data_IF_371984940278
#
_entry.id   IF_371984940278
#
_cell.length_a   1.000
_cell.length_b   1.000
_cell.length_c   1.000
_cell.angle_alpha   90.00
_cell.angle_beta   90.00
_cell.angle_gamma   90.00
#
_symmetry.space_group_name_H-M   'P 1'
#
loop_
_entity.id
_entity.type
_entity.pdbx_description
1 polymer ?
#
# COMPACT_ATOMS: atom_id res chain seq x y z
N UNK A 1 84.14 31.64 -11.73
CA UNK A 1 84.07 32.63 -10.73
C UNK A 1 82.66 33.13 -10.49
N UNK A 2 82.21 33.48 -9.73
CA UNK A 2 82.69 32.87 -8.06
C UNK A 2 81.48 33.67 -7.17
N UNK A 3 80.81 32.99 -6.15
CA UNK A 3 80.23 33.85 -5.42
C UNK A 3 78.77 34.45 -5.65
N UNK A 4 77.77 34.46 -4.39
CA UNK A 4 77.91 34.32 -3.59
C UNK A 4 76.44 33.64 -2.74
N UNK A 5 76.36 32.31 -2.03
CA UNK A 5 75.07 32.48 -0.71
C UNK A 5 74.82 33.47 0.07
N UNK A 6 73.65 33.20 0.13
CA UNK A 6 73.36 33.56 1.56
C UNK A 6 71.25 33.41 1.63
N UNK A 7 71.33 32.07 2.72
CA UNK A 7 70.61 31.74 3.26
C UNK A 7 69.78 32.60 4.20
N UNK A 8 68.33 33.23 4.27
CA UNK A 8 67.76 33.56 5.79
C UNK A 8 66.90 32.69 5.96
N UNK A 9 67.09 31.98 7.49
CA UNK A 9 66.06 31.53 8.61
C UNK A 9 65.09 32.01 9.37
N UNK A 10 64.56 31.42 9.56
CA UNK A 10 63.41 31.82 10.24
C UNK A 10 63.82 32.52 11.95
N UNK A 11 63.00 33.38 12.79
CA UNK A 11 61.95 33.03 13.37
C UNK A 11 61.80 34.19 14.33
N UNK A 12 60.41 33.90 15.14
CA UNK A 12 59.77 33.96 16.08
C UNK A 12 59.06 35.93 15.58
N UNK A 13 57.81 36.19 16.47
CA UNK A 13 56.43 35.13 17.12
C UNK A 13 55.67 36.24 17.39
N UNK A 14 54.08 35.48 17.58
CA UNK A 14 52.94 36.01 18.23
C UNK A 14 52.15 36.85 18.03
N UNK A 15 50.48 36.65 18.38
CA UNK A 15 49.62 37.83 19.05
C UNK A 15 49.53 38.17 17.58
N UNK A 16 48.42 37.25 16.83
CA UNK A 16 46.81 37.78 16.84
C UNK A 16 46.12 36.19 17.14
N UNK A 17 44.62 35.94 18.02
CA UNK A 17 44.15 34.72 17.61
C UNK A 17 43.00 35.77 18.23
N UNK A 18 42.13 34.98 16.90
CA UNK A 18 40.74 35.97 16.52
C UNK A 18 40.38 35.84 15.41
N UNK A 19 39.33 34.79 14.49
CA UNK A 19 38.34 35.23 13.29
C UNK A 19 39.21 34.03 12.11
N UNK A 20 38.50 33.05 12.21
CA UNK A 20 38.64 32.39 11.12
C UNK A 20 38.15 30.73 11.50
N UNK A 21 37.28 30.38 12.24
CA UNK A 21 36.17 29.17 12.34
C UNK A 21 34.96 29.72 11.80
N UNK A 22 34.56 29.68 10.61
CA UNK A 22 33.32 29.92 9.99
C UNK A 22 33.32 29.16 8.05
N UNK A 23 32.89 28.57 7.85
CA UNK A 23 31.78 28.12 8.17
C UNK A 23 31.73 26.36 7.69
N UNK A 24 31.53 25.17 8.47
CA UNK A 24 30.88 24.23 7.67
C UNK A 24 29.55 23.97 7.90
N UNK A 25 28.98 24.17 6.64
CA UNK A 25 27.43 24.48 6.22
C UNK A 25 27.24 23.37 5.84
N UNK A 26 26.88 22.70 7.07
CA UNK A 26 26.05 21.28 7.52
C UNK A 26 24.57 21.50 6.56
N UNK A 27 24.44 20.88 5.29
CA UNK A 27 22.95 21.74 4.78
C UNK A 27 22.01 20.25 5.34
N UNK A 28 21.20 20.33 6.36
CA UNK A 28 20.96 19.55 6.86
C UNK A 28 19.34 19.73 5.71
N UNK A 29 18.87 19.20 4.82
CA UNK A 29 17.90 18.58 4.40
C UNK A 29 16.66 18.77 5.24
N UNK A 30 16.27 19.96 5.32
CA UNK A 30 14.45 19.78 6.06
C UNK A 30 13.73 19.47 4.99
N UNK A 31 13.31 17.81 4.91
CA UNK A 31 12.06 17.35 4.62
C UNK A 31 10.88 18.49 5.11
N UNK A 32 9.96 18.61 4.02
CA UNK A 32 8.79 19.54 4.51
C UNK A 32 7.66 18.23 4.56
N UNK A 33 7.57 17.79 5.71
CA UNK A 33 6.90 17.10 5.93
C UNK A 33 5.14 17.23 5.43
N UNK A 34 4.46 16.36 4.79
CA UNK A 34 3.07 16.71 4.55
C UNK A 34 2.16 16.63 6.06
N UNK A 35 1.34 17.42 5.95
CA UNK A 35 0.14 17.47 7.55
C UNK A 35 -0.69 16.21 7.04
N UNK A 36 -0.50 15.58 5.73
CA UNK A 36 -1.46 14.44 5.00
C UNK A 36 -0.62 13.86 3.89
N UNK A 37 -1.53 12.30 3.85
CA UNK A 37 -0.86 11.65 2.35
C UNK A 37 -1.97 12.46 1.43
N UNK A 38 -1.44 12.58 0.03
CA UNK A 38 -1.95 13.22 -1.07
C UNK A 38 -2.69 11.63 -1.33
N UNK A 39 -4.51 12.35 -1.94
CA UNK A 39 -4.94 11.53 -2.84
C UNK A 39 -4.52 11.21 -4.72
N UNK A 40 -3.85 9.94 -4.96
CA UNK A 40 -3.43 9.90 -5.78
C UNK A 40 -4.86 8.75 -6.54
N UNK A 41 -5.78 7.94 -5.58
CA UNK A 41 -6.35 7.63 -6.85
C UNK A 41 -7.61 7.16 -5.32
N UNK A 42 -8.99 6.88 -6.10
CA UNK A 42 -10.50 7.55 -5.40
C UNK A 42 -10.83 6.18 -4.52
N UNK A 43 -10.63 5.17 -5.01
CA UNK A 43 -10.07 3.90 -4.15
C UNK A 43 -9.59 3.12 -3.67
N UNK A 44 -8.29 3.02 -4.01
CA UNK A 44 -7.56 2.20 -3.55
C UNK A 44 -5.77 3.39 -3.13
N UNK A 45 -5.31 3.78 -2.06
CA UNK A 45 -4.06 4.88 -1.95
C UNK A 45 -3.13 3.68 -0.91
N UNK A 46 -2.49 2.77 -1.54
CA UNK A 46 -1.21 2.21 -0.50
C UNK A 46 -0.26 2.50 -0.15
N UNK A 47 0.16 3.38 0.63
CA UNK A 47 1.00 4.14 0.75
C UNK A 47 2.07 2.93 1.56
N UNK A 48 1.91 2.03 2.65
CA UNK A 48 2.21 1.10 2.80
C UNK A 48 2.92 -0.13 2.26
N UNK A 49 2.39 0.24 0.82
CA UNK A 49 3.01 -1.37 0.32
C UNK A 49 2.28 -2.12 0.37
N UNK A 50 0.94 -2.54 1.35
CA UNK A 50 0.68 -4.11 1.92
C UNK A 50 -0.55 -4.46 1.23
N UNK A 51 -0.65 -4.06 0.27
CA UNK A 51 -1.59 -5.03 -0.98
C UNK A 51 -1.44 -5.68 -1.83
N UNK A 52 -1.78 -6.74 -1.91
CA UNK A 52 -1.24 -6.98 -3.21
C UNK A 52 -1.96 -6.61 -4.83
N UNK A 53 -0.94 -6.43 -5.58
CA UNK A 53 -1.97 -5.89 -6.67
C UNK A 53 -3.13 -6.29 -7.59
N UNK A 54 -3.22 -8.23 -6.91
CA UNK A 54 -4.27 -8.97 -7.16
C UNK A 54 -5.73 -7.91 -6.29
N UNK A 55 -5.69 -7.99 -5.26
CA UNK A 55 -6.51 -7.52 -4.04
C UNK A 55 -6.30 -5.99 -4.34
N UNK A 56 -5.86 -5.10 -4.96
CA UNK A 56 -6.32 -3.52 -5.26
C UNK A 56 -7.00 -3.51 -6.42
N UNK A 57 -6.74 -4.53 -7.20
CA UNK A 57 -7.45 -4.90 -8.35
C UNK A 57 -9.23 -5.01 -7.92
N UNK A 58 -9.40 -5.81 -7.09
CA UNK A 58 -10.49 -6.46 -6.73
C UNK A 58 -11.22 -5.13 -5.89
N UNK A 59 -10.41 -4.65 -4.64
CA UNK A 59 -11.15 -3.78 -4.13
C UNK A 59 -11.65 -2.54 -5.52
N UNK A 60 -10.31 -1.92 -5.86
CA UNK A 60 -10.74 -0.84 -7.11
C UNK A 60 -12.01 -1.25 -8.07
N UNK A 61 -12.06 -2.41 -8.62
CA UNK A 61 -13.57 -3.23 -9.18
C UNK A 61 -14.56 -2.93 -8.01
N UNK A 62 -14.43 -3.41 -6.84
CA UNK A 62 -15.64 -3.62 -6.08
C UNK A 62 -16.05 -2.03 -5.74
N UNK A 63 -15.36 -1.15 -5.19
CA UNK A 63 -15.43 -0.01 -4.98
C UNK A 63 -16.49 0.53 -6.22
N UNK A 64 -15.50 0.93 -7.55
CA UNK A 64 -16.50 1.79 -8.38
C UNK A 64 -17.76 0.70 -8.74
N UNK A 65 -17.82 -0.44 -8.56
CA UNK A 65 -19.11 -0.90 -8.55
C UNK A 65 -20.34 -0.64 -7.52
N UNK A 66 -19.66 -0.27 -6.37
CA UNK A 66 -20.35 0.43 -5.30
C UNK A 66 -21.03 1.66 -5.56
N UNK A 67 -19.86 2.81 -5.77
CA UNK A 67 -20.18 4.06 -6.56
C UNK A 67 -20.87 4.31 -7.45
N UNK A 68 -20.75 3.27 -8.49
CA UNK A 68 -22.08 3.36 -10.12
C UNK A 68 -23.32 2.97 -9.48
N UNK A 69 -23.61 1.62 -8.65
CA UNK A 69 -24.97 1.06 -8.28
C UNK A 69 -25.52 1.65 -6.54
N UNK A 70 -24.97 2.24 -5.77
CA UNK A 70 -24.85 3.31 -4.38
C UNK A 70 -24.65 4.42 -4.49
N UNK A 71 -24.16 5.25 -5.22
CA UNK A 71 -23.84 6.58 -5.37
C UNK A 71 -22.99 6.85 -4.20
N UNK A 72 -22.35 5.83 -3.39
CA UNK A 72 -21.95 5.74 -1.89
C UNK A 72 -20.26 5.80 -2.36
N UNK A 73 -19.40 6.91 -1.76
CA UNK A 73 -17.92 7.29 -2.49
C UNK A 73 -17.06 6.66 -1.10
N UNK A 74 -16.55 5.46 -1.31
CA UNK A 74 -15.70 4.67 -0.45
C UNK A 74 -13.99 4.70 -0.57
N UNK A 75 -13.08 5.02 -0.07
CA UNK A 75 -12.25 4.91 -0.10
C UNK A 75 -10.93 4.07 0.59
N UNK A 76 -9.92 3.16 0.21
CA UNK A 76 -8.88 2.61 1.18
C UNK A 76 -7.69 3.53 1.31
N UNK A 77 -7.19 3.46 2.14
CA UNK A 77 -5.93 4.38 2.60
C UNK A 77 -5.04 3.16 3.45
N UNK A 78 -3.86 3.05 3.21
CA UNK A 78 -2.43 2.36 3.90
C UNK A 78 -1.61 3.38 4.36
N UNK A 79 -0.95 3.27 5.34
CA UNK A 79 0.03 4.19 5.63
C UNK A 79 1.27 3.30 6.83
N UNK A 80 2.26 3.80 6.42
CA UNK A 80 3.31 3.21 7.47
C UNK A 80 2.88 3.29 8.54
N UNK A 81 2.95 4.85 9.52
CA UNK A 81 2.15 5.02 10.59
C UNK A 81 1.52 6.42 10.13
N UNK A 82 0.52 6.80 10.96
CA UNK A 82 -0.27 7.90 10.71
C UNK A 82 0.42 9.38 11.23
N UNK A 83 1.09 8.77 12.30
CA UNK A 83 2.36 9.50 13.34
C UNK A 83 3.02 10.00 12.40
N UNK A 84 3.75 9.71 11.26
CA UNK A 84 4.36 10.02 10.35
C UNK A 84 4.06 11.16 9.45
N UNK A 85 3.26 11.75 9.69
CA UNK A 85 2.30 12.94 8.95
C UNK A 85 2.57 14.44 10.56
N UNK A 86 2.68 15.21 9.88
CA UNK A 86 2.91 16.74 10.58
C UNK A 86 1.96 17.71 10.56
N UNK A 87 0.66 16.73 11.04
CA UNK A 87 -0.96 16.92 10.92
C UNK A 87 -1.01 17.74 12.25
N UNK A 88 -0.53 17.32 13.24
CA UNK A 88 -0.57 18.10 14.87
C UNK A 88 -2.15 17.47 15.63
N UNK A 89 -1.80 16.07 14.80
CA UNK A 89 -3.71 15.15 15.15
C UNK A 89 -3.16 14.68 16.47
N UNK A 90 -4.32 13.99 17.44
CA UNK A 90 -4.09 13.54 19.14
C UNK A 90 -4.36 11.99 18.72
N UNK A 91 -4.94 11.87 17.62
CA UNK A 91 -5.30 10.36 17.92
C UNK A 91 -5.67 10.12 16.07
N UNK A 92 -5.70 8.72 15.61
CA UNK A 92 -6.18 7.73 14.73
C UNK A 92 -7.56 8.24 14.44
N UNK A 93 -8.76 8.73 15.02
CA UNK A 93 -9.82 9.05 15.30
C UNK A 93 -9.62 10.39 14.73
N UNK A 94 -9.23 11.66 15.06
CA UNK A 94 -8.71 13.01 15.12
C UNK A 94 -8.29 13.26 13.54
N UNK A 95 -7.07 12.01 13.19
CA UNK A 95 -6.28 12.31 11.64
C UNK A 95 -7.45 11.56 10.88
N UNK A 96 -8.14 10.54 10.70
CA UNK A 96 -8.85 10.13 9.72
C UNK A 96 -10.04 11.64 9.45
N UNK A 97 -10.62 11.92 10.61
CA UNK A 97 -11.38 13.07 10.14
C UNK A 97 -10.97 13.89 10.05
N UNK A 98 -10.14 14.59 10.05
CA UNK A 98 -9.50 15.84 8.89
C UNK A 98 -9.00 15.44 7.70
N UNK A 99 -8.85 14.34 7.68
CA UNK A 99 -8.19 13.57 6.09
C UNK A 99 -8.83 13.44 5.16
N UNK A 100 -10.64 12.94 5.93
CA UNK A 100 -11.69 12.84 5.65
C UNK A 100 -12.36 13.80 4.69
N UNK A 101 -12.29 15.28 5.50
CA UNK A 101 -12.80 16.47 5.35
C UNK A 101 -11.54 17.68 4.26
N UNK A 102 -10.47 17.21 4.25
CA UNK A 102 -9.41 17.69 3.55
C UNK A 102 -9.38 16.51 1.98
N UNK A 103 -9.87 15.40 1.92
CA UNK A 103 -9.92 14.79 0.60
C UNK A 103 -11.13 15.08 0.27
N UNK A 104 -12.24 15.51 0.90
CA UNK A 104 -13.74 15.49 0.58
C UNK A 104 -14.27 14.35 -0.04
N UNK A 105 -14.32 13.02 0.86
CA UNK A 105 -14.65 11.81 0.35
C UNK A 105 -16.24 11.84 0.95
N UNK A 106 -16.98 11.49 -0.02
CA UNK A 106 -18.34 11.59 -0.18
C UNK A 106 -19.18 12.57 -1.21
N UNK A 107 -20.58 12.28 -1.39
CA UNK A 107 -21.30 13.78 -1.88
C UNK A 107 -21.40 14.88 -1.28
N UNK A 108 -21.21 15.82 -1.80
CA UNK A 108 -21.55 17.32 -0.81
C UNK A 108 -22.85 17.20 -0.12
N UNK A 109 -24.07 16.75 -0.94
CA UNK A 109 -25.04 17.01 -0.35
C UNK A 109 -26.06 15.83 0.53
N UNK A 110 -24.84 14.72 0.71
CA UNK A 110 -25.51 13.55 1.00
C UNK A 110 -24.55 13.06 2.26
N UNK A 111 -23.16 13.64 2.24
CA UNK A 111 -22.34 13.45 3.77
C UNK A 111 -22.10 11.98 3.57
N UNK A 112 -21.77 11.25 2.45
CA UNK A 112 -21.72 9.56 2.82
C UNK A 112 -20.75 9.15 2.26
N UNK A 113 -19.38 9.70 2.98
CA UNK A 113 -18.47 8.96 2.20
C UNK A 113 -17.58 7.72 2.92
N UNK A 114 -16.80 7.23 2.77
CA UNK A 114 -16.41 6.07 3.69
C UNK A 114 -14.63 5.97 3.60
N UNK A 115 -13.94 6.41 4.75
CA UNK A 115 -12.39 6.08 4.80
C UNK A 115 -11.95 5.11 5.18
N UNK A 116 -11.86 4.00 4.80
CA UNK A 116 -11.28 2.98 5.31
C UNK A 116 -9.54 2.73 5.54
N UNK A 117 -9.08 3.94 6.44
CA UNK A 117 -7.83 3.92 6.96
C UNK A 117 -7.21 3.10 7.75
N UNK A 118 -5.72 2.46 7.29
CA UNK A 118 -4.84 1.39 8.13
C UNK A 118 -3.72 1.94 8.43
N UNK A 119 -3.36 2.21 9.41
CA UNK A 119 -1.72 2.50 9.81
C UNK A 119 -0.95 1.05 10.85
N UNK A 120 0.16 0.99 9.78
CA UNK A 120 0.12 -0.65 9.79
C UNK A 120 1.39 -0.74 10.84
N UNK A 121 2.20 0.29 11.38
CA UNK A 121 3.10 -0.16 12.47
C UNK A 121 2.56 0.33 13.90
N UNK A 122 2.08 1.57 13.58
CA UNK A 122 0.57 1.58 14.80
C UNK A 122 -0.05 0.69 14.92
N UNK A 123 -0.06 0.12 14.27
CA UNK A 123 -1.73 -1.14 14.64
C UNK A 123 -2.85 -0.52 15.20
N UNK A 124 -2.79 0.31 14.15
CA UNK A 124 -4.56 1.10 14.47
C UNK A 124 -5.10 1.17 13.38
N UNK A 125 -6.37 1.33 12.95
CA UNK A 125 -7.41 1.39 11.66
C UNK A 125 -8.57 1.88 12.41
N UNK A 126 -9.24 2.50 11.09
CA UNK A 126 -10.06 3.64 11.39
C UNK A 126 -11.08 3.41 10.49
N UNK A 127 -12.30 3.05 10.13
CA UNK A 127 -13.21 3.35 9.60
C UNK A 127 -14.33 4.45 9.40
N UNK A 128 -14.21 6.10 8.90
CA UNK A 128 -14.23 6.91 9.41
C UNK A 128 -15.42 7.46 8.22
N UNK A 129 -16.72 7.50 8.50
CA UNK A 129 -18.29 7.47 7.98
C UNK A 129 -18.34 9.08 8.00
N UNK A 130 -18.86 9.88 6.92
CA UNK A 130 -19.25 10.70 6.70
C UNK A 130 -21.09 11.18 7.31
N UNK A 131 -21.05 12.52 7.58
CA UNK A 131 -22.48 12.77 8.48
C UNK A 131 -23.75 12.67 8.05
N UNK A 132 -24.14 11.80 6.83
CA UNK A 132 -25.42 11.57 6.59
C UNK A 132 -25.46 10.29 7.24
N UNK A 133 -24.41 9.43 7.56
CA UNK A 133 -24.55 8.14 8.27
C UNK A 133 -24.76 8.46 9.92
N UNK A 134 -25.96 8.04 10.15
CA UNK A 134 -26.48 8.39 11.51
C UNK A 134 -25.70 7.14 12.55
N UNK A 135 -25.74 7.29 14.02
CA UNK A 135 -25.23 6.67 14.92
C UNK A 135 -25.14 5.20 14.95
N UNK A 136 -25.87 4.61 14.66
CA UNK A 136 -26.55 3.21 14.41
C UNK A 136 -25.11 2.36 13.63
N UNK A 137 -24.26 2.92 12.72
CA UNK A 137 -23.51 2.43 11.70
C UNK A 137 -22.22 2.58 12.20
N UNK A 138 -21.73 3.46 13.47
CA UNK A 138 -20.53 2.91 13.88
C UNK A 138 -20.63 1.55 14.48
N UNK A 139 -21.81 0.86 15.37
CA UNK A 139 -21.80 -0.54 15.90
C UNK A 139 -21.46 -1.22 15.44
N UNK A 140 -21.88 -1.00 13.91
CA UNK A 140 -21.83 -2.31 12.88
C UNK A 140 -20.85 -2.07 11.92
N UNK A 141 -19.96 -0.91 11.87
CA UNK A 141 -18.19 -0.36 11.15
C UNK A 141 -17.89 -1.38 12.37
N UNK A 142 -17.45 -1.23 13.68
CA UNK A 142 -17.10 -1.94 14.71
C UNK A 142 -16.97 -3.37 15.01
N UNK A 143 -18.26 -3.99 14.62
CA UNK A 143 -18.54 -5.15 14.01
C UNK A 143 -17.52 -6.21 13.03
N UNK A 144 -17.16 -5.20 12.21
CA UNK A 144 -16.43 -5.82 10.93
C UNK A 144 -15.32 -5.30 11.48
N UNK A 145 -14.87 -4.20 11.84
CA UNK A 145 -13.47 -4.29 12.65
C UNK A 145 -12.94 -5.53 13.26
N UNK A 146 -14.06 -5.87 14.70
CA UNK A 146 -13.57 -6.99 15.37
C UNK A 146 -13.81 -8.01 14.56
N UNK A 147 -14.63 -8.63 13.90
CA UNK A 147 -15.01 -9.59 13.55
C UNK A 147 -14.05 -10.63 12.46
N UNK A 148 -13.81 -9.38 11.51
CA UNK A 148 -13.57 -9.65 9.88
C UNK A 148 -12.54 -9.44 9.60
N UNK A 149 -11.62 -8.12 10.08
CA UNK A 149 -10.63 -7.28 9.97
C UNK A 149 -9.65 -7.49 10.70
N UNK A 150 -9.25 -7.56 11.82
CA UNK A 150 -8.73 -7.78 12.79
C UNK A 150 -7.63 -8.80 13.06
N UNK A 151 -8.74 -9.98 13.04
CA UNK A 151 -8.75 -11.40 12.79
C UNK A 151 -7.34 -11.94 11.90
N UNK A 152 -7.54 -11.01 10.87
CA UNK A 152 -6.38 -10.84 9.60
C UNK A 152 -5.27 -10.14 9.91
N UNK A 153 -5.28 -9.31 10.60
CA UNK A 153 -4.30 -8.61 10.76
C UNK A 153 -3.58 -8.89 12.09
N UNK A 154 -4.00 -9.14 12.67
CA UNK A 154 -3.44 -10.37 13.90
C UNK A 154 -2.28 -11.37 13.54
N UNK A 155 -2.39 -11.50 11.92
CA UNK A 155 -1.53 -12.88 11.28
C UNK A 155 -0.94 -12.17 10.47
N UNK A 156 -0.77 -10.68 10.53
CA UNK A 156 0.12 -10.01 9.49
C UNK A 156 -0.53 -9.79 8.00
N UNK A 157 -1.44 -10.40 7.76
CA UNK A 157 -2.11 -10.78 6.92
C UNK A 157 -3.04 -9.37 6.31
N UNK A 158 -2.57 -8.48 5.78
CA UNK A 158 -3.01 -7.18 5.49
C UNK A 158 -3.37 -6.96 4.63
N UNK A 159 -2.95 -7.27 3.47
CA UNK A 159 -3.64 -7.50 2.02
C UNK A 159 -5.16 -8.23 2.03
N UNK A 160 -5.43 -9.47 2.33
CA UNK A 160 -6.75 -10.01 2.48
C UNK A 160 -7.75 -9.28 3.94
N UNK A 161 -6.87 -9.34 4.93
CA UNK A 161 -7.23 -8.38 6.14
C UNK A 161 -8.40 -6.94 5.21
N UNK A 162 -7.42 -6.11 4.35
CA UNK A 162 -7.89 -4.83 3.44
C UNK A 162 -9.43 -5.25 2.52
N UNK A 163 -9.03 -6.80 1.76
CA UNK A 163 -10.12 -7.33 0.85
C UNK A 163 -11.16 -7.13 1.44
N UNK A 164 -11.09 -8.50 2.10
CA UNK A 164 -12.35 -8.47 3.42
C UNK A 164 -12.66 -7.65 4.18
N UNK A 165 -11.92 -7.05 4.61
CA UNK A 165 -12.78 -5.69 5.23
C UNK A 165 -13.35 -4.59 4.24
N UNK A 166 -13.14 -4.40 2.92
CA UNK A 166 -13.40 -3.76 1.99
C UNK A 166 -15.04 -4.50 1.44
N UNK A 167 -14.90 -5.47 1.27
CA UNK A 167 -16.81 -5.99 1.11
C UNK A 167 -17.52 -6.26 1.93
N UNK A 168 -16.91 -6.71 2.92
CA UNK A 168 -17.64 -6.51 4.47
C UNK A 168 -18.37 -5.17 4.21
N UNK A 169 -17.75 -3.79 4.25
CA UNK A 169 -18.34 -2.15 4.51
C UNK A 169 -19.09 -2.61 3.35
N UNK A 170 -18.59 -2.75 1.64
CA UNK A 170 -19.90 -2.55 1.03
C UNK A 170 -20.70 -3.16 1.55
N UNK A 171 -21.10 -4.58 1.58
CA UNK A 171 -21.91 -5.78 1.58
C UNK A 171 -22.69 -5.11 3.13
N UNK A 172 -22.78 -4.76 4.18
CA UNK A 172 -23.14 -4.09 4.93
C UNK A 172 -24.44 -2.84 4.02
N UNK A 173 -23.36 -1.36 3.37
CA UNK A 173 -24.12 -0.61 3.10
C UNK A 173 -25.12 -1.32 2.18
N UNK A 174 -24.94 -2.36 1.41
CA UNK A 174 -25.82 -2.88 0.65
C UNK A 174 -27.33 -3.51 0.93
N UNK A 175 -27.02 -3.66 2.48
CA UNK A 175 -27.61 -4.20 3.17
C UNK A 175 -27.82 -6.22 3.14
N UNK A 176 -27.06 -6.40 1.94
CA UNK A 176 -26.09 -7.65 2.04
C UNK A 176 -25.68 -8.57 3.18
N UNK A 177 -26.25 -9.97 2.86
CA UNK A 177 -25.42 -10.57 4.34
C UNK A 177 -24.16 -11.16 3.71
N UNK A 178 -23.27 -10.68 4.48
CA UNK A 178 -21.89 -10.86 4.80
C UNK A 178 -21.21 -12.22 5.00
N UNK A 179 -21.35 -13.06 4.24
CA UNK A 179 -20.83 -14.72 3.84
C UNK A 179 -19.13 -14.46 3.87
N UNK A 180 -18.67 -14.07 5.29
CA UNK A 180 -17.16 -14.25 5.56
C UNK A 180 -16.30 -15.56 4.97
N UNK A 181 -15.20 -15.64 4.86
CA UNK A 181 -14.75 -16.63 4.63
C UNK A 181 -14.04 -17.56 5.83
N UNK A 182 -14.76 -16.95 6.93
CA UNK A 182 -14.33 -17.31 8.49
C UNK A 182 -14.62 -17.87 9.18
N UNK A 183 -16.43 -17.35 9.11
CA UNK A 183 -17.89 -17.75 10.31
C UNK A 183 -18.27 -18.78 9.22
N UNK A 184 -18.44 -20.21 10.08
CA UNK A 184 -19.32 -20.99 10.12
C UNK A 184 -19.13 -22.28 11.39
N UNK A 185 -18.76 -21.69 12.66
CA UNK A 185 -18.51 -22.40 13.52
C UNK A 185 -18.98 -21.72 15.17
N UNK A 186 -20.67 -21.95 14.89
CA UNK A 186 -21.20 -22.24 16.44
C UNK A 186 -21.35 -21.79 17.45
N UNK A 187 -22.22 -20.88 18.16
CA UNK A 187 -22.95 -21.75 19.23
C UNK A 187 -24.22 -21.08 20.08
N UNK A 188 -25.03 -21.60 20.37
CA UNK A 188 -25.99 -20.76 21.38
C UNK A 188 -26.16 -21.15 22.96
N UNK A 189 -25.98 -20.25 23.83
CA UNK A 189 -25.63 -20.98 25.26
C UNK A 189 -27.18 -21.23 25.79
N UNK A 190 -27.38 -21.79 27.27
CA UNK A 190 -28.58 -21.55 28.24
C UNK A 190 -28.42 -20.53 28.56
N UNK A 191 -29.22 -19.89 29.56
CA UNK A 191 -30.40 -20.54 30.29
C UNK A 191 -31.39 -19.26 30.46
N UNK A 192 -32.72 -19.53 30.90
CA UNK A 192 -33.86 -20.31 31.32
C UNK A 192 -35.53 -20.02 31.12
N UNK A 193 -36.37 -20.71 31.67
CA UNK A 193 -37.34 -20.80 32.77
C UNK A 193 -38.65 -20.37 32.02
N UNK A 194 -39.87 -21.47 31.67
CA UNK A 194 -40.68 -21.96 32.23
C UNK A 194 -42.05 -20.62 31.29
N UNK A 195 -43.11 -20.40 30.71
CA UNK A 195 -43.69 -20.36 30.36
C UNK A 195 -44.43 -20.96 29.03
N UNK A 196 -45.77 -21.40 29.14
CA UNK A 196 -46.44 -22.54 27.89
C UNK A 196 -46.62 -21.99 26.16
N UNK A 197 -47.18 -22.84 26.03
CA UNK A 197 -47.61 -23.19 24.68
C UNK A 197 -46.63 -22.97 23.15
N UNK A 198 -47.28 -24.27 22.06
CA UNK A 198 -47.20 -24.34 20.97
C UNK A 198 -45.91 -24.29 20.08
N UNK A 199 -46.18 -24.76 19.05
CA UNK A 199 -44.97 -25.43 18.03
C UNK A 199 -44.02 -24.25 17.59
N UNK A 200 -42.91 -25.29 16.58
CA UNK A 200 -42.44 -25.53 15.18
C UNK A 200 -41.56 -26.61 15.13
N UNK A 201 -41.55 -27.48 13.82
CA UNK A 201 -40.96 -28.56 13.26
C UNK A 201 -39.60 -28.56 13.56
N UNK A 202 -39.01 -30.08 13.58
CA UNK A 202 -37.73 -30.55 13.70
C UNK A 202 -36.66 -31.09 12.35
N UNK A 203 -35.80 -30.73 12.81
CA UNK A 203 -34.62 -31.24 11.42
C UNK A 203 -33.55 -32.29 11.75
N UNK A 204 -33.94 -33.45 11.27
CA UNK A 204 -32.38 -34.53 11.52
C UNK A 204 -31.49 -33.87 11.43
N UNK A 205 -30.31 -34.87 12.68
CA UNK A 205 -29.07 -34.86 12.81
C UNK A 205 -27.99 -36.10 12.50
N UNK A 206 -27.24 -35.99 11.22
CA UNK A 206 -26.30 -37.25 10.80
C UNK A 206 -24.84 -36.37 9.85
N UNK A 207 -23.89 -36.39 9.94
CA UNK A 207 -23.11 -37.11 11.18
C UNK A 207 -21.56 -36.78 11.27
N UNK A 208 -20.53 -36.20 12.43
CA UNK A 208 -19.71 -35.49 12.10
C UNK A 208 -17.94 -35.71 11.93
N UNK A 209 -18.02 -37.49 11.45
CA UNK A 209 -16.63 -37.64 11.73
C UNK A 209 -15.58 -37.49 10.30
N UNK A 210 -16.24 -37.16 9.21
CA UNK A 210 -15.97 -36.69 7.74
C UNK A 210 -14.78 -35.55 8.10
N UNK A 211 -15.40 -34.61 8.46
CA UNK A 211 -15.03 -33.08 8.68
C UNK A 211 -13.98 -33.09 9.21
N UNK A 212 -13.56 -33.90 10.20
CA UNK A 212 -11.96 -33.54 11.30
C UNK A 212 -10.37 -34.02 10.07
N UNK A 213 -11.20 -34.96 9.21
CA UNK A 213 -9.98 -35.00 8.53
C UNK A 213 -9.68 -34.36 7.11
N UNK A 214 -10.90 -33.26 6.46
CA UNK A 214 -10.81 -32.27 5.89
C UNK A 214 -9.65 -30.67 6.45
N UNK A 215 -10.21 -30.82 7.87
CA UNK A 215 -9.30 -29.57 8.41
C UNK A 215 -7.67 -29.65 8.08
N UNK A 216 -6.97 -30.91 8.64
CA UNK A 216 -5.71 -30.69 8.52
C UNK A 216 -5.14 -30.97 7.31
N UNK A 217 -5.51 -30.95 6.43
CA UNK A 217 -5.35 -30.45 4.48
C UNK A 217 -5.32 -29.05 4.58
N UNK A 218 -6.52 -28.26 4.98
CA UNK A 218 -6.22 -26.59 4.70
C UNK A 218 -5.12 -25.93 5.52
N UNK A 219 -4.77 -26.66 6.11
CA UNK A 219 -3.68 -25.62 7.05
C UNK A 219 -2.01 -26.49 6.41
N UNK A 220 -2.18 -27.91 6.61
CA UNK A 220 -1.18 -28.67 5.14
C UNK A 220 -0.76 -27.94 4.08
N UNK A 221 -2.06 -27.59 3.39
CA UNK A 221 -1.97 -27.14 2.03
C UNK A 221 -1.13 -26.26 1.45
N UNK A 222 -1.25 -24.90 1.93
CA UNK A 222 -0.46 -23.81 1.51
C UNK A 222 0.85 -23.68 2.15
N UNK A 223 1.37 -24.18 3.37
CA UNK A 223 2.70 -24.23 3.91
C UNK A 223 3.16 -25.53 3.18
N UNK A 224 2.33 -26.32 2.89
CA UNK A 224 2.91 -27.87 1.78
C UNK A 224 3.00 -26.97 0.63
N UNK A 225 2.02 -25.89 0.09
CA UNK A 225 2.24 -25.59 -1.01
C UNK A 225 3.69 -24.83 -1.48
N UNK A 226 3.66 -23.95 -0.64
CA UNK A 226 5.00 -23.19 -0.31
C UNK A 226 6.17 -24.14 -0.07
N UNK A 227 6.25 -25.31 0.70
CA UNK A 227 7.47 -26.12 1.02
C UNK A 227 7.39 -27.05 -0.47
N UNK A 228 6.55 -27.18 -1.49
CA UNK A 228 6.48 -28.05 -2.26
C UNK A 228 6.84 -27.05 -3.79
N UNK A 229 6.79 -25.57 -3.74
CA UNK A 229 7.06 -25.25 -4.59
C UNK A 229 8.53 -24.69 -4.52
N UNK A 230 8.90 -24.11 -3.12
CA UNK A 230 10.65 -24.35 -3.15
C UNK A 230 11.14 -25.57 -3.52
N UNK A 231 10.56 -27.06 -2.57
CA UNK A 231 11.42 -28.00 -3.75
C UNK A 231 11.27 -28.10 -5.01
N UNK A 232 9.70 -27.79 -5.68
CA UNK A 232 10.03 -27.90 -6.90
C UNK A 232 10.72 -27.16 -7.82
N UNK A 233 11.21 -25.42 -7.18
CA UNK A 233 12.20 -25.02 -7.82
C UNK A 233 13.59 -25.85 -7.57
N UNK A 234 14.25 -26.38 -6.48
CA UNK A 234 15.56 -27.30 -6.02
C UNK A 234 15.45 -28.17 -6.35
N UNK A 235 14.50 -28.81 -7.30
CA UNK A 235 14.41 -30.65 -7.17
C UNK A 235 15.64 -30.92 -8.84
N UNK A 236 16.03 -31.61 -8.93
CA UNK A 236 16.84 -31.89 -9.69
C UNK A 236 16.14 -31.90 -11.25
N UNK A 237 16.73 -30.81 -12.53
CA UNK A 237 15.68 -31.31 -13.58
C UNK A 237 16.41 -31.65 -14.60
N UNK A 238 15.60 -32.68 -15.52
CA UNK A 238 16.07 -33.37 -16.87
C UNK A 238 15.98 -32.29 -18.01
N UNK A 239 17.46 -32.34 -18.65
CA UNK A 239 17.55 -31.94 -19.65
C UNK A 239 16.91 -32.12 -21.16
N UNK A 240 15.68 -30.98 -21.27
CA UNK A 240 14.83 -31.08 -22.24
C UNK A 240 15.42 -31.25 -23.92
N UNK A 241 16.54 -31.29 -24.37
CA UNK A 241 17.16 -31.82 -25.22
C UNK A 241 17.92 -33.30 -25.57
N UNK A 242 18.45 -33.27 -24.23
CA UNK A 242 18.94 -35.11 -24.24
C UNK A 242 19.22 -35.55 -23.28
N UNK A 243 17.73 -35.58 -22.08
CA UNK A 243 16.82 -35.92 -21.35
C UNK A 243 18.44 -36.70 -19.85
N UNK A 244 19.31 -36.32 -19.79
CA UNK A 244 20.44 -36.31 -18.63
C UNK A 244 19.97 -35.05 -17.72
N UNK A 245 20.49 -35.50 -16.63
CA UNK A 245 20.07 -34.54 -15.37
C UNK A 245 20.89 -33.39 -15.43
N UNK A 246 20.55 -32.25 -14.70
CA UNK A 246 20.97 -30.43 -15.18
C UNK A 246 21.34 -30.41 -13.39
N UNK A 247 22.54 -29.70 -13.83
CA UNK A 247 23.27 -28.86 -12.59
C UNK A 247 22.56 -27.71 -12.31
N UNK A 248 21.92 -27.32 -11.29
CA UNK A 248 21.47 -25.88 -11.18
C UNK A 248 22.99 -25.01 -10.60
N UNK A 249 23.23 -23.66 -11.47
CA UNK A 249 24.27 -23.31 -10.93
C UNK A 249 24.04 -22.29 -9.57
N UNK A 250 25.34 -22.27 -8.57
CA UNK A 250 24.85 -21.13 -8.00
C UNK A 250 24.80 -19.61 -8.29
N UNK A 251 24.56 -18.67 -7.23
CA UNK A 251 24.10 -17.17 -7.64
C UNK A 251 25.15 -16.35 -7.54
N UNK A 252 26.32 -16.89 -8.41
CA UNK A 252 27.69 -15.97 -8.98
C UNK A 252 27.91 -16.34 -10.40
N UNK A 253 27.88 -18.55 -10.58
CA UNK A 253 28.32 -18.53 -11.58
C UNK A 253 27.10 -18.84 -13.06
N UNK A 254 26.02 -18.60 -12.44
CA UNK A 254 24.29 -17.97 -13.37
C UNK A 254 25.00 -16.56 -14.02
N UNK A 255 25.46 -15.64 -13.70
CA UNK A 255 25.38 -14.45 -13.74
C UNK A 255 26.41 -14.54 -15.15
N UNK A 256 26.75 -15.69 -15.23
CA UNK A 256 27.74 -15.85 -16.32
C UNK A 256 26.73 -16.22 -18.24
N UNK A 257 25.78 -16.58 -17.65
CA UNK A 257 24.99 -17.09 -18.98
C UNK A 257 23.85 -16.00 -18.78
N UNK A 258 23.13 -15.37 -17.97
CA UNK A 258 21.88 -14.14 -18.01
C UNK A 258 22.69 -13.11 -18.69
N UNK A 259 21.84 -12.19 -19.32
CA UNK A 259 21.77 -10.72 -19.58
C UNK A 259 21.97 -9.77 -19.05
N UNK A 260 22.30 -8.54 -19.59
CA UNK A 260 22.58 -7.43 -18.70
C UNK A 260 21.24 -6.82 -17.62
N UNK A 261 20.22 -7.51 -18.36
CA UNK A 261 18.96 -6.99 -17.74
C UNK A 261 18.72 -7.55 -16.84
N UNK A 262 18.71 -8.77 -17.29
CA UNK A 262 18.11 -10.06 -16.22
C UNK A 262 19.41 -10.07 -14.76
N UNK A 263 20.42 -10.07 -14.83
CA UNK A 263 21.60 -9.29 -13.89
C UNK A 263 21.16 -8.03 -13.31
N UNK A 264 20.80 -7.35 -14.17
CA UNK A 264 20.27 -5.94 -13.61
C UNK A 264 19.01 -6.28 -12.88
N UNK A 265 17.79 -7.44 -12.98
CA UNK A 265 16.78 -7.33 -12.32
C UNK A 265 17.17 -8.05 -11.01
N UNK A 266 18.21 -9.19 -10.83
CA UNK A 266 18.56 -9.74 -9.61
C UNK A 266 19.11 -8.51 -8.64
N UNK A 267 20.25 -7.53 -9.18
CA UNK A 267 20.48 -6.59 -8.48
C UNK A 267 20.15 -5.46 -8.09
N UNK A 268 18.89 -5.46 -8.41
CA UNK A 268 17.39 -5.39 -7.77
C UNK A 268 16.77 -5.74 -7.07
N UNK A 269 16.40 -7.58 -6.91
CA UNK A 269 15.52 -7.46 -6.03
C UNK A 269 14.31 -8.04 -6.47
N UNK A 270 14.45 -7.36 -8.01
CA UNK A 270 12.71 -7.68 -8.84
C UNK A 270 12.75 -8.70 -9.84
N UNK A 271 13.60 -9.60 -9.90
CA UNK A 271 13.41 -10.62 -10.91
C UNK A 271 14.66 -11.54 -10.25
N UNK A 272 14.03 -12.94 -9.80
CA UNK A 272 15.38 -14.25 -9.77
C UNK A 272 15.49 -15.09 -10.22
N UNK A 273 16.55 -14.99 -11.26
CA UNK A 273 16.75 -16.05 -12.02
C UNK A 273 17.63 -17.60 -12.12
N UNK A 274 16.73 -18.90 -12.09
CA UNK A 274 17.75 -20.10 -11.42
C UNK A 274 18.05 -20.46 -13.10
N UNK A 275 19.15 -20.55 -13.48
CA UNK A 275 20.25 -20.93 -14.48
C UNK A 275 20.39 -22.32 -14.30
N UNK A 276 20.12 -23.62 -15.04
CA UNK A 276 20.16 -24.88 -15.40
C UNK A 276 21.16 -25.25 -16.14
N UNK A 277 21.84 -26.05 -16.21
CA UNK A 277 22.90 -26.16 -17.25
C UNK A 277 23.50 -28.02 -17.49
N UNK A 278 23.29 -28.50 -18.49
CA UNK A 278 23.54 -29.99 -19.02
C UNK A 278 24.81 -30.12 -19.71
N UNK A 279 25.41 -31.04 -18.46
CA UNK A 279 26.28 -31.14 -18.51
C UNK A 279 26.97 -32.12 -19.90
N UNK A 280 26.06 -32.96 -20.35
CA UNK A 280 25.85 -34.03 -21.43
C UNK A 280 25.62 -33.35 -22.55
N UNK A 281 25.37 -31.94 -23.11
CA UNK A 281 25.01 -31.24 -24.21
C UNK A 281 24.82 -29.83 -24.24
N UNK A 282 25.97 -29.39 -23.03
CA UNK A 282 26.04 -28.05 -23.20
C UNK A 282 24.11 -27.08 -23.39
N UNK A 283 23.34 -27.53 -23.58
CA UNK A 283 22.20 -27.13 -23.36
C UNK A 283 21.92 -25.73 -22.00
N UNK A 284 21.36 -25.18 -22.05
CA UNK A 284 20.95 -24.46 -21.09
C UNK A 284 19.64 -23.87 -20.86
N UNK A 285 18.81 -23.53 -19.61
CA UNK A 285 17.50 -23.55 -19.25
C UNK A 285 17.75 -22.16 -18.40
N UNK A 286 17.14 -20.77 -18.36
CA UNK A 286 16.83 -20.27 -17.83
C UNK A 286 15.69 -19.34 -17.30
N UNK A 287 15.32 -19.47 -15.69
CA UNK A 287 14.37 -19.29 -15.19
C UNK A 287 13.24 -18.17 -14.00
N UNK A 288 12.70 -17.34 -14.63
CA UNK A 288 12.23 -16.21 -13.93
C UNK A 288 11.49 -16.41 -12.83
N UNK A 289 12.16 -15.95 -11.52
CA UNK A 289 11.11 -16.50 -10.36
C UNK A 289 10.81 -14.35 -10.07
N UNK A 290 10.16 -13.88 -10.85
CA UNK A 290 9.43 -12.35 -10.24
C UNK A 290 9.55 -11.82 -8.76
N UNK A 291 9.80 -11.08 -8.07
CA UNK A 291 9.37 -10.57 -6.62
C UNK A 291 8.58 -10.17 -7.30
N UNK A 292 6.85 -10.60 -6.07
CA UNK A 292 5.88 -9.92 -6.13
C UNK A 292 5.83 -8.82 -5.59
N UNK A 293 6.70 -8.42 -4.06
CA UNK A 293 7.18 -7.01 -3.47
C UNK A 293 8.13 -6.04 -4.06
N UNK A 294 7.95 -6.14 -5.46
CA UNK A 294 8.81 -5.15 -5.92
C UNK A 294 8.60 -3.78 -6.75
N UNK A 295 9.14 -3.06 -5.69
CA UNK A 295 8.61 -1.54 -6.29
C UNK A 295 9.62 -0.83 -7.61
N UNK A 296 9.60 -1.76 -8.13
CA UNK A 296 10.63 -1.61 -9.91
C UNK A 296 9.47 -1.71 -10.77
N UNK A 297 9.13 -1.18 -11.49
CA UNK A 297 8.36 -1.29 -12.56
C UNK A 297 8.95 -1.84 -13.85
N UNK A 298 8.40 -2.26 -14.63
CA UNK A 298 8.74 -2.95 -16.33
C UNK A 298 9.31 -1.69 -17.14
N UNK A 299 10.19 -1.53 -17.90
CA UNK A 299 10.84 -0.57 -18.83
C UNK A 299 9.86 -0.91 -19.90
N UNK A 300 9.59 0.60 -20.36
CA UNK A 300 8.65 0.28 -22.08
C UNK A 300 10.07 0.39 -23.04
N UNK A 301 10.89 -0.03 -22.93
CA UNK A 301 11.80 0.80 -24.20
C UNK A 301 12.74 -1.08 -23.83
N UNK A 302 13.05 -1.35 -22.81
CA UNK A 302 14.20 -2.71 -22.86
C UNK A 302 13.13 -3.71 -21.98
N UNK A 303 12.25 -3.63 -21.70
CA UNK A 303 11.03 -4.93 -20.88
C UNK A 303 11.23 -5.58 -19.76
N UNK A 304 12.90 -5.29 -19.03
CA UNK A 304 12.75 -5.71 -17.79
C UNK A 304 12.09 -4.93 -16.71
N UNK A 305 12.10 -4.91 -15.36
CA UNK A 305 11.90 -4.79 -14.41
C UNK A 305 12.90 -4.07 -13.67
N UNK A 306 12.91 -2.44 -13.89
CA UNK A 306 14.68 -2.22 -13.68
C UNK A 306 13.70 -0.55 -13.75
N UNK A 307 13.04 -0.34 -13.81
CA UNK A 307 12.26 1.17 -13.69
C UNK A 307 12.24 1.16 -12.29
N UNK A 308 13.10 2.64 -11.62
CA UNK A 308 12.59 3.23 -10.72
C UNK A 308 11.52 4.61 -10.36
N UNK A 309 10.40 5.01 -10.13
CA UNK A 309 9.60 6.14 -10.00
C UNK A 309 9.97 6.89 -9.16
N UNK A 310 10.26 7.89 -9.30
CA UNK A 310 10.09 9.69 -7.88
C UNK A 310 9.71 11.00 -8.81
N UNK A 311 9.28 11.84 -7.50
CA UNK A 311 9.26 12.72 -7.88
C UNK A 311 9.59 14.18 -6.93
N UNK A 312 9.24 15.11 -7.40
CA UNK A 312 10.15 16.57 -7.00
C UNK A 312 9.10 17.55 -7.52
N UNK A 313 9.20 18.39 -6.28
CA UNK A 313 8.09 20.15 -6.60
C UNK A 313 9.52 20.83 -7.04
N UNK A 314 9.49 21.09 -8.44
CA UNK A 314 10.30 22.18 -9.03
C UNK A 314 9.76 23.45 -8.51
N UNK A 315 8.67 24.10 -8.12
CA UNK A 315 8.02 25.26 -7.62
C UNK A 315 6.96 24.84 -6.67
N UNK A 316 6.70 25.62 -5.57
CA UNK A 316 5.74 24.99 -4.67
C UNK A 316 4.52 26.29 -5.25
N UNK A 317 2.88 25.38 -5.40
CA UNK A 317 1.61 26.80 -5.50
C UNK A 317 1.96 27.62 -3.77
N UNK A 318 1.45 28.56 -4.88
CA UNK A 318 0.54 29.73 -3.56
C UNK A 318 -0.61 30.06 -3.96
N UNK A 319 -0.98 31.46 -3.62
CA UNK A 319 -2.53 31.76 -3.81
C UNK A 319 -2.79 32.26 -4.89
N UNK A 320 -2.10 33.06 -5.85
CA UNK A 320 -1.78 33.50 -6.83
C UNK A 320 -0.91 32.48 -8.07
N UNK A 321 -0.47 31.57 -7.88
CA UNK A 321 0.33 30.76 -9.26
C UNK A 321 0.27 29.90 -8.35
N UNK A 322 0.55 28.69 -9.81
CA UNK A 322 0.35 27.03 -9.83
C UNK A 322 1.56 26.54 -9.38
N UNK A 323 1.70 25.39 -8.81
CA UNK A 323 3.10 25.10 -8.75
C UNK A 323 3.50 23.80 -9.72
N UNK A 324 4.33 23.12 -9.79
CA UNK A 324 5.17 22.09 -10.96
C UNK A 324 5.74 20.99 -9.82
N UNK A 325 5.01 20.02 -10.03
CA UNK A 325 5.61 18.56 -9.38
C UNK A 325 5.89 17.86 -10.81
N UNK A 326 7.59 17.58 -10.81
CA UNK A 326 7.84 16.85 -12.00
C UNK A 326 7.93 15.47 -11.54
N UNK A 327 7.30 14.49 -12.05
CA UNK A 327 7.91 12.76 -12.07
C UNK A 327 9.12 12.19 -13.09
N UNK A 328 9.56 11.56 -12.43
CA UNK A 328 10.97 10.91 -13.56
C UNK A 328 10.80 9.45 -12.96
N UNK A 329 10.72 8.61 -14.23
CA UNK A 329 10.98 7.23 -14.31
C UNK A 329 12.51 7.14 -15.24
N UNK A 330 13.10 5.84 -14.08
CA UNK A 330 14.17 6.21 -15.12
C UNK A 330 14.42 4.93 -14.50
N UNK A 331 15.05 4.00 -16.05
CA UNK A 331 15.66 2.25 -15.92
C UNK A 331 16.87 2.78 -15.35
N UNK A 332 17.08 1.68 -14.52
CA UNK A 332 18.51 1.31 -14.29
C UNK A 332 19.38 0.51 -15.18
N UNK A 333 18.79 0.18 -16.29
CA UNK A 333 19.72 -1.24 -16.96
C UNK A 333 19.84 -0.55 -18.25
N UNK A 334 18.38 0.21 -18.93
CA UNK A 334 19.15 1.11 -20.37
C UNK A 334 19.04 2.45 -20.34
N UNK A 335 19.25 3.08 -19.36
CA UNK A 335 19.48 4.42 -19.08
C UNK A 335 17.88 5.45 -19.48
N UNK A 336 16.99 4.62 -19.78
CA UNK A 336 15.58 4.94 -20.30
C UNK A 336 15.16 6.22 -19.45
N UNK A 337 14.98 7.01 -19.57
CA UNK A 337 14.15 8.42 -18.53
C UNK A 337 12.85 8.54 -19.46
N UNK A 338 12.18 9.03 -18.24
CA UNK A 338 10.94 9.77 -19.16
C UNK A 338 10.93 10.47 -17.86
N UNK A 339 10.55 12.02 -18.02
CA UNK A 339 10.19 12.83 -17.39
C UNK A 339 8.74 13.67 -17.37
N UNK A 340 8.04 13.50 -16.75
CA UNK A 340 6.45 14.49 -16.68
C UNK A 340 6.21 15.44 -15.92
N UNK A 341 6.22 16.82 -15.97
CA UNK A 341 5.59 17.70 -15.38
C UNK A 341 4.35 17.95 -15.36
N UNK A 342 3.87 17.95 -13.77
CA UNK A 342 2.46 17.82 -13.28
C UNK A 342 2.17 18.81 -12.79
N UNK A 343 1.51 20.18 -13.25
CA UNK A 343 0.70 21.10 -12.76
C UNK A 343 0.36 20.84 -11.21
N UNK A 344 0.73 21.77 -10.10
CA UNK A 344 -0.18 21.43 -8.84
C UNK A 344 -1.11 22.65 -9.00
N UNK A 345 -2.33 22.84 -8.83
CA UNK A 345 -3.11 23.56 -8.52
C UNK A 345 -2.77 24.95 -7.61
N UNK A 346 -3.42 26.32 -7.97
CA UNK A 346 -2.96 27.18 -6.79
C UNK A 346 -3.43 26.74 -5.57
N UNK A 347 -2.94 27.67 -4.33
CA UNK A 347 -3.44 27.12 -3.39
C UNK A 347 -5.08 28.23 -3.19
N UNK A 348 -6.01 27.56 -2.36
CA UNK A 348 -7.23 28.30 -2.11
C UNK A 348 -7.17 29.02 -0.62
N UNK A 349 -7.48 29.91 -0.10
CA UNK A 349 -7.45 30.91 0.79
C UNK A 349 -9.76 30.12 1.27
N UNK A 350 -9.25 29.43 2.90
CA UNK A 350 -10.59 29.19 3.18
C UNK A 350 -11.13 29.85 4.19
N UNK A 351 -12.15 31.42 3.89
CA UNK A 351 -12.80 32.19 4.17
C UNK A 351 -14.03 31.30 4.73
N UNK A 352 -14.20 30.82 6.19
CA UNK A 352 -15.48 30.34 7.04
C UNK A 352 -16.34 31.60 7.35
N UNK A 353 -17.48 31.23 5.88
CA UNK A 353 -18.59 31.79 6.31
C UNK A 353 -19.85 31.35 5.80
N UNK A 354 -21.06 30.79 5.74
CA UNK A 354 -21.80 30.02 5.01
C UNK A 354 -22.86 30.69 4.47
N UNK A 355 -22.89 30.82 3.41
CA UNK A 355 -24.49 30.89 2.90
C UNK A 355 -24.31 30.22 1.41
N UNK A 356 -25.53 29.20 0.82
CA UNK A 356 -25.20 29.15 -0.69
C UNK A 356 -26.03 29.78 -1.93
N UNK A 357 -25.26 29.11 -2.16
CA UNK A 357 -25.81 30.08 -3.93
C UNK A 357 -24.87 29.28 -5.08
N UNK A 358 -25.34 28.14 -5.78
CA UNK A 358 -24.51 26.95 -6.08
C UNK A 358 -24.91 27.80 -7.98
N UNK A 359 -23.37 28.04 -8.77
CA UNK A 359 -23.24 28.87 -10.47
C UNK A 359 -22.64 28.19 -10.73
N UNK A 360 -23.07 26.85 -11.08
CA UNK A 360 -21.86 26.07 -11.64
C UNK A 360 -21.20 26.75 -13.53
N UNK A 361 -19.60 26.61 -13.29
CA UNK A 361 -19.06 26.57 -14.55
C UNK A 361 -17.90 25.50 -14.60
N UNK A 362 -17.56 24.78 -15.71
CA UNK A 362 -16.71 23.48 -15.37
C UNK A 362 -15.87 24.23 -16.66
N UNK A 363 -14.51 23.03 -15.84
CA UNK A 363 -13.58 22.28 -16.73
C UNK A 363 -12.52 22.23 -15.92
N UNK A 364 -12.45 20.39 -15.40
CA UNK A 364 -11.90 19.17 -16.54
C UNK A 364 -10.66 19.07 -16.61
N UNK A 365 -9.81 18.74 -15.45
CA UNK A 365 -8.43 18.12 -15.76
C UNK A 365 -8.99 16.98 -14.75
N UNK A 366 -8.64 15.69 -15.59
CA UNK A 366 -9.13 14.22 -14.94
C UNK A 366 -7.67 13.57 -13.75
N UNK A 367 -8.29 14.67 -12.85
CA UNK A 367 -8.23 13.93 -11.02
C UNK A 367 -9.58 12.78 -10.77
N UNK A 368 -9.21 11.99 -10.32
CA UNK A 368 -10.49 11.40 -9.84
C UNK A 368 -10.94 12.09 -8.41
N UNK A 369 -11.46 13.45 -8.33
CA UNK A 369 -11.94 14.03 -7.80
C UNK A 369 -12.83 13.29 -6.88
N UNK A 370 -12.53 13.44 -5.11
CA UNK A 370 -13.79 12.93 -4.29
C UNK A 370 -15.13 14.17 -4.36
N UNK A 371 -16.14 13.88 -3.73
CA UNK A 371 -17.11 14.41 -4.03
C UNK A 371 -17.48 15.42 -2.94
N UNK A 372 -17.01 15.84 -2.44
CA UNK A 372 -16.89 17.41 -1.24
C UNK A 372 -17.49 16.79 0.02
N UNK A 373 -18.11 15.60 0.46
CA UNK A 373 -18.70 14.98 1.63
C UNK A 373 -17.87 15.31 2.54
N UNK A 374 -18.39 15.75 4.07
CA UNK A 374 -18.02 15.49 5.19
C UNK A 374 -18.24 14.87 6.05
N UNK A 375 -17.86 14.69 7.41
CA UNK A 375 -17.36 13.80 8.47
C UNK A 375 -17.42 14.69 9.55
N UNK A 376 -17.89 14.75 11.10
CA UNK A 376 -17.95 14.38 12.45
C UNK A 376 -17.77 13.66 13.45
N UNK A 377 -16.64 12.60 12.60
CA UNK A 377 -16.16 11.42 13.65
C UNK A 377 -16.55 10.35 13.71
N UNK A 378 -17.47 10.18 12.76
CA UNK A 378 -18.43 8.79 12.05
C UNK A 378 -17.87 7.60 12.62
N UNK A 379 -18.45 6.16 12.32
CA UNK A 379 -18.04 5.39 12.28
C UNK A 379 -16.92 4.39 13.51
N UNK A 380 -16.28 3.59 13.50
CA UNK A 380 -15.30 2.86 14.33
C UNK A 380 -13.55 2.52 14.22
N UNK A 381 -13.05 2.49 15.34
CA UNK A 381 -11.57 1.95 15.15
C UNK A 381 -11.22 0.73 16.10
N UNK A 382 -9.90 0.51 15.64
CA UNK A 382 -9.69 -0.82 15.92
C UNK A 382 -7.95 -0.92 16.36
N UNK A 383 -7.74 -2.04 16.92
CA UNK A 383 -6.34 -1.79 17.08
C UNK A 383 -5.68 -3.86 17.26
N UNK A 384 -5.00 -4.08 16.54
CA UNK A 384 -4.31 -5.65 16.69
C UNK A 384 -3.36 -5.85 17.57
#
# INVERSE_FOLDING_TARGET
>A
MHTAAKKLSWHLSLLVVFGGLSWLWSVTAVSAQTAYPPAEDLFVNDYADVISGEDEAGIRALLSEFEAGNGVQMTVLTVESWRAYDSGDASIEQFATNLFNEWGIGDASRDDGVLFLVAVEDRELRIELGTGYGSAYNGRMQAIIDQIIVPYFRQADYSLGVFEGSRAIVAEFRGEVYESLAETNGTPSRTTGLGDGTAVLVAPVAGNLGKILLGLVAVVAPLGGLLISRFRRYKPRTCSNCQSQMVRLDERADDAYLDQGQIAEEALSSVDYDVWLCQSCDHREIIPYANWFTRYGRCPQCHYRTVSHSSNVVYHPTYSSTGLRRNRDYCTNCSHERITDITIPMRVQSDDSSSSSWSSSSSSSSSSSFGGGSSSGGGASGKW
#
